data_IF_531387836070
#
_entry.id   IF_531387836070
#
_cell.length_a   1.000
_cell.length_b   1.000
_cell.length_c   1.000
_cell.angle_alpha   90.00
_cell.angle_beta   90.00
_cell.angle_gamma   90.00
#
_symmetry.space_group_name_H-M   'P 1'
#
loop_
_entity.id
_entity.type
_entity.pdbx_description
1 polymer ?
#
# COMPACT_ATOMS: atom_id res chain seq x y z
N UNK A 1 -52.00 -2.89 15.02
CA UNK A 1 -50.49 -3.40 14.35
C UNK A 1 -50.82 -2.94 13.17
N UNK A 2 -49.18 -2.61 12.86
CA UNK A 2 -48.34 -1.94 11.45
C UNK A 2 -47.45 -2.90 11.15
N UNK A 3 -47.69 -3.92 10.26
CA UNK A 3 -47.12 -4.72 9.34
C UNK A 3 -45.82 -4.02 8.43
N UNK A 4 -44.83 -3.18 9.06
CA UNK A 4 -43.75 -2.71 8.26
C UNK A 4 -42.51 -3.39 8.77
N UNK A 5 -42.38 -4.50 8.20
CA UNK A 5 -41.36 -5.78 8.37
C UNK A 5 -39.69 -5.24 8.40
N UNK A 6 -39.45 -4.10 7.20
CA UNK A 6 -37.97 -3.55 7.28
C UNK A 6 -37.82 -2.72 8.28
N UNK A 7 -38.22 -2.41 9.71
CA UNK A 7 -37.82 -1.29 10.10
C UNK A 7 -36.94 -1.61 11.16
N UNK A 8 -35.73 -1.49 11.42
CA UNK A 8 -35.11 -1.80 13.19
C UNK A 8 -35.62 -0.45 13.92
N UNK A 9 -36.00 -0.88 14.52
CA UNK A 9 -36.50 -0.10 16.17
C UNK A 9 -35.10 -0.80 17.48
N UNK A 10 -34.83 0.56 17.72
CA UNK A 10 -33.82 0.23 18.99
C UNK A 10 -35.04 0.41 20.11
N UNK A 11 -34.30 -0.49 21.23
CA UNK A 11 -35.65 -1.01 22.43
C UNK A 11 -34.30 -0.78 23.09
N UNK A 12 -35.09 -0.35 24.70
CA UNK A 12 -34.67 -0.36 25.76
C UNK A 12 -32.96 0.82 26.35
N UNK A 13 -34.13 2.19 26.48
CA UNK A 13 -32.91 3.40 26.62
C UNK A 13 -33.00 3.52 28.32
N UNK A 14 -33.66 2.34 28.94
CA UNK A 14 -34.03 2.17 30.36
C UNK A 14 -32.52 2.43 31.24
N UNK A 15 -31.59 2.12 30.71
CA UNK A 15 -30.37 2.21 31.44
C UNK A 15 -29.27 3.92 30.94
N UNK A 16 -30.13 4.82 30.06
CA UNK A 16 -29.85 6.03 30.06
C UNK A 16 -30.59 7.10 31.35
N UNK A 17 -29.24 6.94 32.25
CA UNK A 17 -30.01 7.46 33.71
C UNK A 17 -28.92 8.76 33.77
N UNK A 18 -28.70 9.78 33.90
CA UNK A 18 -28.41 11.53 33.94
C UNK A 18 -26.86 10.91 35.02
N UNK A 19 -25.91 12.01 34.83
CA UNK A 19 -24.67 11.50 35.82
C UNK A 19 -24.63 11.58 37.45
N UNK A 20 -25.82 11.45 38.14
CA UNK A 20 -25.76 11.08 39.48
C UNK A 20 -25.28 9.87 40.17
N UNK A 21 -25.41 8.39 38.97
CA UNK A 21 -25.30 7.61 39.70
C UNK A 21 -24.81 6.06 38.53
N UNK A 22 -22.96 6.22 38.57
CA UNK A 22 -22.06 5.79 38.08
C UNK A 22 -22.09 4.36 38.72
N UNK A 23 -21.97 4.26 39.88
CA UNK A 23 -21.63 3.63 40.85
C UNK A 23 -22.98 2.23 40.71
N UNK A 24 -23.63 2.59 40.61
CA UNK A 24 -25.08 1.17 40.87
C UNK A 24 -25.37 0.42 39.08
N UNK A 25 -24.72 0.88 38.41
CA UNK A 25 -24.90 0.51 36.87
C UNK A 25 -23.67 -0.83 36.73
N UNK A 26 -23.20 -1.30 37.57
CA UNK A 26 -21.99 -2.06 37.05
C UNK A 26 -22.18 -3.37 36.77
N UNK A 27 -23.22 -3.90 36.99
CA UNK A 27 -23.33 -5.23 36.11
C UNK A 27 -24.25 -5.09 35.43
N UNK A 28 -25.16 -3.92 34.89
CA UNK A 28 -26.42 -4.00 33.83
C UNK A 28 -26.09 -4.00 32.30
N UNK A 29 -24.54 -3.66 32.08
CA UNK A 29 -24.49 -4.04 30.37
C UNK A 29 -23.95 -5.36 30.01
N UNK A 30 -24.88 -5.81 28.80
CA UNK A 30 -24.33 -7.28 28.70
C UNK A 30 -23.03 -7.33 28.22
N UNK A 31 -22.28 -8.33 29.25
CA UNK A 31 -20.56 -8.48 28.98
C UNK A 31 -20.26 -9.07 27.66
N UNK A 32 -19.21 -8.10 27.42
CA UNK A 32 -18.56 -8.07 25.98
C UNK A 32 -19.02 -7.67 24.97
N UNK A 33 -19.92 -5.88 25.50
CA UNK A 33 -20.66 -4.76 24.27
C UNK A 33 -20.28 -4.04 25.41
N UNK A 34 -19.51 -4.06 26.47
CA UNK A 34 -19.03 -2.58 27.26
C UNK A 34 -17.89 -1.92 27.35
N UNK A 35 -18.20 -0.66 26.58
CA UNK A 35 -16.24 0.00 25.73
C UNK A 35 -15.53 0.32 27.02
N UNK A 36 -14.46 -0.26 27.05
CA UNK A 36 -13.44 -0.49 27.89
C UNK A 36 -12.89 0.54 28.70
N UNK A 37 -13.31 1.94 28.33
CA UNK A 37 -13.15 2.83 29.40
C UNK A 37 -14.17 3.27 29.94
N UNK A 38 -15.46 2.40 30.13
CA UNK A 38 -16.30 2.52 31.22
C UNK A 38 -15.70 1.51 32.15
N UNK A 39 -15.13 0.88 32.48
CA UNK A 39 -14.13 0.00 33.69
C UNK A 39 -13.31 1.10 34.25
N UNK A 40 -13.19 2.49 33.88
CA UNK A 40 -12.22 3.17 34.51
C UNK A 40 -12.72 3.77 35.54
N UNK A 41 -11.87 4.13 36.66
CA UNK A 41 -12.89 5.18 37.88
C UNK A 41 -13.08 6.17 37.92
N UNK A 42 -12.71 6.80 36.43
CA UNK A 42 -13.23 8.17 36.25
C UNK A 42 -14.74 8.57 34.68
N UNK A 43 -14.85 7.02 34.40
CA UNK A 43 -15.81 6.89 33.55
C UNK A 43 -16.66 7.50 33.52
N UNK A 44 -17.21 8.04 32.01
CA UNK A 44 -18.18 8.74 32.13
C UNK A 44 -19.58 8.63 31.17
N UNK A 45 -20.76 9.08 31.08
CA UNK A 45 -21.69 8.54 29.96
C UNK A 45 -21.04 9.79 29.35
N UNK A 46 -21.13 8.93 27.67
CA UNK A 46 -20.47 9.32 26.71
C UNK A 46 -21.26 8.61 25.91
N UNK A 47 -21.55 9.39 24.51
CA UNK A 47 -22.72 8.80 23.16
C UNK A 47 -21.20 8.15 22.48
N UNK A 48 -20.17 8.24 22.81
CA UNK A 48 -19.38 7.34 22.05
C UNK A 48 -18.83 5.50 22.95
N UNK A 49 -19.91 5.18 23.91
CA UNK A 49 -20.03 4.03 24.78
C UNK A 49 -20.59 3.39 23.70
N UNK A 50 -21.93 4.10 23.68
CA UNK A 50 -22.89 3.08 23.13
C UNK A 50 -22.64 3.24 21.05
N UNK A 51 -21.92 3.67 20.61
CA UNK A 51 -20.71 3.61 19.08
C UNK A 51 -20.17 2.54 19.77
N UNK A 52 -19.25 2.08 20.34
CA UNK A 52 -18.54 0.79 20.72
C UNK A 52 -19.51 -0.38 20.84
N UNK A 53 -20.99 -0.24 21.56
CA UNK A 53 -21.66 -1.36 21.78
C UNK A 53 -22.19 -1.57 20.37
N UNK A 54 -22.43 -1.05 19.88
CA UNK A 54 -22.98 -0.75 18.58
C UNK A 54 -22.44 -1.45 17.64
N UNK A 55 -21.32 -1.09 17.30
CA UNK A 55 -19.94 -1.79 17.03
C UNK A 55 -19.60 -3.13 17.22
N UNK A 56 -19.79 -3.58 18.49
CA UNK A 56 -20.04 -5.24 19.00
C UNK A 56 -20.95 -5.72 18.17
N UNK A 57 -22.12 -5.10 18.24
CA UNK A 57 -23.24 -5.72 17.60
C UNK A 57 -23.02 -5.78 16.14
N UNK A 58 -22.55 -4.98 15.37
CA UNK A 58 -22.48 -4.94 13.82
C UNK A 58 -20.90 -6.14 13.82
N UNK A 59 -19.94 -6.30 14.61
CA UNK A 59 -19.17 -7.54 14.45
C UNK A 59 -20.15 -8.53 14.70
N UNK A 60 -20.93 -9.48 14.95
CA UNK A 60 -21.79 -10.10 15.33
C UNK A 60 -22.25 -10.68 13.95
N UNK A 61 -23.21 -9.70 13.45
CA UNK A 61 -23.43 -9.72 12.05
C UNK A 61 -22.54 -9.85 10.91
N UNK A 62 -21.54 -8.84 10.97
CA UNK A 62 -20.67 -9.24 9.81
C UNK A 62 -19.73 -10.30 9.72
N UNK A 63 -19.53 -11.03 11.16
CA UNK A 63 -18.80 -12.82 11.03
C UNK A 63 -20.00 -13.61 10.84
N UNK A 64 -21.28 -13.05 11.03
CA UNK A 64 -22.39 -14.14 10.84
C UNK A 64 -22.82 -14.38 9.14
N UNK A 65 -22.53 -13.20 8.52
CA UNK A 65 -23.31 -12.73 7.37
C UNK A 65 -21.35 -12.84 6.23
N UNK A 66 -20.49 -12.17 6.62
CA UNK A 66 -19.43 -12.86 5.94
C UNK A 66 -19.12 -11.64 5.30
N UNK A 67 -19.49 -10.21 5.94
CA UNK A 67 -19.69 -8.81 4.80
C UNK A 67 -18.57 -7.85 5.63
N UNK A 68 -17.40 -8.17 4.58
CA UNK A 68 -16.30 -6.89 4.89
C UNK A 68 -16.40 -5.83 4.85
N UNK A 69 -17.41 -4.53 4.24
CA UNK A 69 -18.27 -3.65 4.76
C UNK A 69 -18.61 -3.66 6.07
N UNK A 70 -19.11 -4.27 6.44
CA UNK A 70 -19.93 -4.63 7.91
C UNK A 70 -18.59 -4.68 8.91
N UNK A 71 -17.94 -5.62 8.36
CA UNK A 71 -16.68 -5.62 9.37
C UNK A 71 -15.50 -4.81 9.46
N UNK A 72 -15.31 -3.68 8.49
CA UNK A 72 -14.69 -2.16 8.69
C UNK A 72 -15.49 -1.41 9.65
N UNK A 73 -16.67 -1.83 9.28
CA UNK A 73 -17.74 -0.77 9.99
C UNK A 73 -17.59 -0.77 11.67
N UNK A 74 -17.31 -2.46 12.03
CA UNK A 74 -17.33 -2.67 12.88
C UNK A 74 -16.41 -2.13 13.91
N UNK A 75 -15.10 -2.84 12.83
CA UNK A 75 -13.33 -2.17 13.46
C UNK A 75 -13.53 -0.66 13.85
N UNK A 76 -13.89 0.13 12.91
CA UNK A 76 -13.58 1.26 13.55
C UNK A 76 -14.60 1.83 14.28
N UNK A 77 -15.90 1.60 14.72
CA UNK A 77 -16.98 1.80 15.85
C UNK A 77 -15.92 1.07 17.28
N UNK A 78 -15.54 -0.11 17.24
CA UNK A 78 -14.73 -0.92 18.29
C UNK A 78 -13.45 -0.69 18.41
N UNK A 79 -13.36 0.52 18.22
CA UNK A 79 -11.75 1.29 18.56
C UNK A 79 -11.57 1.41 19.80
N UNK A 80 -10.36 1.11 20.42
CA UNK A 80 -10.42 1.13 22.04
C UNK A 80 -9.88 2.67 22.35
N UNK A 81 -9.37 3.74 21.68
CA UNK A 81 -9.57 5.31 21.97
C UNK A 81 -11.02 5.52 21.58
N UNK A 82 -11.35 6.04 22.20
CA UNK A 82 -12.76 6.57 22.08
C UNK A 82 -12.85 8.14 21.36
N UNK A 83 -11.61 8.79 21.17
CA UNK A 83 -11.52 9.91 20.27
C UNK A 83 -11.40 9.80 18.72
N UNK A 84 -11.00 8.51 18.81
CA UNK A 84 -11.04 8.20 16.91
C UNK A 84 -12.56 7.36 16.79
N UNK A 85 -13.07 6.99 17.35
CA UNK A 85 -14.27 6.97 17.12
C UNK A 85 -15.15 7.55 16.08
N UNK A 86 -16.07 6.99 15.57
CA UNK A 86 -16.87 7.89 14.31
C UNK A 86 -17.84 8.77 15.25
N UNK A 87 -17.94 10.39 15.26
CA UNK A 87 -18.92 11.13 16.20
C UNK A 87 -20.13 10.98 15.05
N UNK A 88 -20.15 11.46 14.13
CA UNK A 88 -21.36 10.88 12.41
C UNK A 88 -20.84 10.14 11.51
N UNK A 89 -22.06 9.74 11.18
CA UNK A 89 -22.36 9.21 10.00
C UNK A 89 -21.07 9.22 8.83
N UNK A 90 -21.33 10.84 8.54
CA UNK A 90 -20.59 11.47 7.51
C UNK A 90 -19.05 11.55 7.50
N UNK A 91 -18.80 11.64 8.97
CA UNK A 91 -16.79 10.61 9.14
C UNK A 91 -16.95 9.38 9.01
N UNK A 92 -17.68 8.51 9.48
CA UNK A 92 -17.44 7.40 8.65
C UNK A 92 -17.55 6.65 7.65
N UNK A 93 -18.55 7.34 6.75
CA UNK A 93 -18.51 7.20 5.44
C UNK A 93 -17.38 7.69 4.76
N UNK A 94 -16.65 8.66 5.25
CA UNK A 94 -15.65 9.25 4.36
C UNK A 94 -14.62 8.50 5.13
N UNK A 95 -14.52 7.75 6.00
CA UNK A 95 -13.06 7.01 6.55
C UNK A 95 -13.54 5.43 5.33
N UNK A 96 -14.59 5.31 5.13
CA UNK A 96 -15.01 4.29 4.10
C UNK A 96 -14.81 4.05 2.62
N UNK A 97 -14.70 5.47 2.65
CA UNK A 97 -14.34 5.44 1.17
C UNK A 97 -12.81 5.80 0.50
N UNK A 98 -12.34 6.36 2.01
CA UNK A 98 -10.54 6.76 2.02
C UNK A 98 -10.18 5.18 1.70
N UNK A 99 -9.72 5.10 0.28
CA UNK A 99 -9.08 3.38 -0.29
C UNK A 99 -7.70 3.61 0.21
N UNK A 100 -7.40 2.53 1.01
CA UNK A 100 -6.28 2.34 1.40
C UNK A 100 -4.89 3.05 0.14
N UNK A 101 -4.31 4.18 0.85
CA UNK A 101 -3.27 4.40 -0.01
C UNK A 101 -2.04 3.11 -0.32
N UNK A 102 -2.24 2.29 -1.34
CA UNK A 102 -0.96 1.02 -1.59
C UNK A 102 0.11 1.77 -1.21
N UNK A 103 0.68 2.68 -0.17
CA UNK A 103 2.26 3.13 -0.17
C UNK A 103 3.30 2.37 -1.00
N UNK A 104 3.20 1.32 -0.42
CA UNK A 104 4.06 -0.19 -0.32
C UNK A 104 4.16 -0.02 -2.09
N UNK A 105 2.94 -0.12 -3.02
CA UNK A 105 2.70 -0.75 -4.51
C UNK A 105 3.70 0.77 -4.78
N UNK A 106 3.46 2.03 -4.66
CA UNK A 106 4.07 3.16 -4.93
C UNK A 106 5.66 3.26 -5.21
N UNK A 107 5.73 2.85 -3.99
CA UNK A 107 6.88 2.48 -3.53
C UNK A 107 8.02 1.66 -4.49
N UNK A 108 7.31 0.13 -4.51
CA UNK A 108 8.06 -0.77 -5.55
C UNK A 108 8.06 -0.32 -6.96
N UNK A 109 6.62 0.34 -7.18
CA UNK A 109 7.10 0.78 -8.54
C UNK A 109 8.22 1.81 -9.06
N UNK A 110 8.14 2.98 -7.83
CA UNK A 110 9.26 3.48 -8.20
C UNK A 110 11.03 3.12 -7.93
N UNK A 111 11.08 2.39 -7.39
CA UNK A 111 12.17 1.47 -7.24
C UNK A 111 12.29 0.24 -8.71
N UNK A 112 11.59 -0.38 -9.44
CA UNK A 112 11.19 -0.90 -10.31
C UNK A 112 12.31 0.19 -11.57
N UNK A 113 11.59 1.41 -11.43
CA UNK A 113 11.35 2.24 -12.86
C UNK A 113 12.91 2.89 -12.39
N UNK A 114 13.53 3.07 -10.92
CA UNK A 114 15.04 3.64 -10.76
C UNK A 114 16.01 2.41 -11.31
N UNK A 115 15.76 1.31 -11.16
CA UNK A 115 16.40 0.01 -11.13
C UNK A 115 16.79 -0.43 -12.99
N UNK A 116 15.46 -0.08 -13.73
CA UNK A 116 15.41 0.21 -14.72
C UNK A 116 16.32 1.48 -15.66
N UNK A 117 16.39 2.43 -15.04
CA UNK A 117 16.64 3.85 -15.35
C UNK A 117 18.62 3.47 -15.62
N UNK A 118 18.59 2.80 -14.24
CA UNK A 118 20.41 2.43 -13.96
C UNK A 118 20.86 1.41 -14.76
N UNK A 119 19.90 0.11 -15.09
CA UNK A 119 20.58 -0.50 -15.91
C UNK A 119 20.29 -0.01 -17.73
N UNK A 120 19.88 0.77 -18.12
CA UNK A 120 19.69 1.25 -19.21
C UNK A 120 21.08 2.46 -19.34
N UNK A 121 21.40 3.19 -18.45
CA UNK A 121 22.40 3.78 -18.04
C UNK A 121 23.32 2.84 -18.28
N UNK A 122 23.84 2.21 -17.51
CA UNK A 122 25.19 1.02 -17.57
C UNK A 122 25.32 0.35 -19.03
N UNK A 123 24.25 0.10 -19.60
CA UNK A 123 24.03 -0.48 -21.05
C UNK A 123 24.09 0.81 -21.92
N UNK A 124 24.38 2.03 -21.72
CA UNK A 124 24.54 3.27 -22.66
C UNK A 124 26.20 2.89 -22.54
N UNK A 125 26.77 2.94 -21.17
CA UNK A 125 28.12 3.39 -20.93
C UNK A 125 28.98 1.82 -21.13
N UNK A 126 28.50 1.47 -20.80
CA UNK A 126 28.94 0.07 -21.42
C UNK A 126 29.38 -0.31 -23.33
N UNK A 127 28.28 0.65 -24.15
CA UNK A 127 28.46 0.41 -25.76
C UNK A 127 29.16 1.77 -25.74
N UNK A 128 29.18 2.64 -25.05
CA UNK A 128 30.34 3.78 -25.33
C UNK A 128 31.57 3.21 -25.02
N UNK A 129 32.06 2.45 -24.24
CA UNK A 129 33.17 1.85 -23.60
C UNK A 129 33.62 1.12 -25.33
N UNK A 130 32.74 -0.15 -25.43
CA UNK A 130 33.08 -0.93 -26.74
C UNK A 130 33.26 0.11 -27.85
N UNK A 131 32.77 1.17 -28.37
CA UNK A 131 32.97 1.95 -29.53
C UNK A 131 34.54 2.37 -29.44
N UNK A 132 34.90 3.20 -28.10
CA UNK A 132 36.31 3.57 -28.47
C UNK A 132 37.43 2.05 -28.09
N UNK A 133 37.05 1.24 -27.69
CA UNK A 133 38.05 -0.06 -27.94
C UNK A 133 37.98 -0.57 -29.59
N UNK A 134 36.66 -0.35 -29.88
CA UNK A 134 36.87 -0.93 -31.73
C UNK A 134 37.65 0.19 -32.33
N UNK A 135 37.41 1.71 -32.27
CA UNK A 135 38.20 2.49 -33.05
C UNK A 135 39.77 2.70 -32.79
N UNK A 136 40.25 2.34 -31.11
CA UNK A 136 41.67 1.80 -30.84
C UNK A 136 42.50 0.34 -31.35
N UNK A 137 40.92 -0.42 -32.04
CA UNK A 137 41.95 -1.73 -32.09
C UNK A 137 41.81 -1.37 -33.62
N UNK A 138 40.47 -0.54 -34.54
CA UNK A 138 40.93 -0.25 -35.99
C UNK A 138 41.42 0.58 -36.38
N UNK A 139 42.23 1.13 -35.33
CA UNK A 139 43.75 1.98 -35.85
C UNK A 139 44.43 1.13 -35.85
N UNK A 140 45.29 0.46 -34.79
CA UNK A 140 46.09 -0.60 -34.96
C UNK A 140 45.85 -1.70 -36.16
N UNK A 141 44.84 -1.85 -36.48
CA UNK A 141 45.06 -3.10 -37.63
C UNK A 141 45.10 -2.30 -38.89
N UNK A 142 44.69 -0.81 -38.74
CA UNK A 142 44.91 -0.14 -39.90
C UNK A 142 46.99 0.32 -40.07
N UNK A 143 47.27 0.58 -39.09
CA UNK A 143 48.66 0.77 -38.80
C UNK A 143 49.61 -0.32 -39.41
N UNK A 144 49.04 -1.44 -38.65
CA UNK A 144 49.95 -2.91 -39.16
C UNK A 144 49.78 -3.34 -40.33
N UNK A 145 48.98 -2.90 -40.79
CA UNK A 145 48.65 -3.54 -42.30
C UNK A 145 49.01 -2.25 -43.36
N UNK A 146 49.43 -1.01 -42.80
CA UNK A 146 50.70 -0.14 -43.59
C UNK A 146 51.61 -0.84 -43.70
N UNK A 147 51.89 -1.11 -42.47
CA UNK A 147 53.36 -1.66 -42.33
C UNK A 147 54.04 -3.13 -42.72
N UNK A 148 52.63 -3.52 -43.22
CA UNK A 148 53.25 -4.54 -44.24
C UNK A 148 52.68 -4.53 -45.17
N UNK A 149 52.34 -3.61 -46.20
CA UNK A 149 52.67 -3.47 -47.13
C UNK A 149 53.57 -3.15 -48.25
N UNK A 150 54.66 -2.96 -47.07
CA UNK A 150 55.80 -3.59 -48.03
C UNK A 150 56.13 -4.98 -48.65
N UNK A 151 55.21 -5.89 -48.64
CA UNK A 151 55.39 -7.53 -49.02
C UNK A 151 55.18 -7.80 -50.22
N UNK A 152 54.39 -7.19 -51.46
CA UNK A 152 54.21 -7.29 -52.75
C UNK A 152 55.00 -6.40 -53.73
N UNK A 153 56.27 -6.32 -53.62
CA UNK A 153 57.39 -6.04 -54.44
C UNK A 153 57.13 -6.99 -55.68
N UNK A 154 56.62 -6.43 -56.92
CA UNK A 154 56.61 -6.77 -58.45
C UNK A 154 58.04 -7.05 -58.32
N UNK A 155 57.63 -8.33 -58.98
CA UNK A 155 59.30 -8.52 -59.54
C UNK A 155 59.37 -8.24 -60.80
N UNK A 156 60.26 -6.81 -61.24
CA UNK A 156 60.46 -6.68 -62.13
C UNK A 156 60.62 -7.81 -63.43
N UNK A 157 59.89 -8.02 -64.87
CA UNK A 157 59.72 -9.19 -65.62
C UNK A 157 61.17 -8.93 -66.42
N UNK A 158 62.97 -9.08 -65.81
CA UNK A 158 63.88 -8.89 -66.54
C UNK A 158 64.32 -10.58 -66.85
N UNK A 159 63.12 -11.28 -67.12
CA UNK A 159 63.65 -12.71 -67.26
C UNK A 159 62.78 -13.55 -68.86
N UNK A 160 62.53 -12.08 -69.73
CA UNK A 160 62.58 -13.15 -71.03
C UNK A 160 63.20 -12.53 -71.91
N UNK A 161 64.42 -12.84 -72.09
CA UNK A 161 64.96 -13.63 -73.17
C UNK A 161 64.95 -14.22 -74.77
N UNK A 162 64.60 -13.43 -75.76
CA UNK A 162 64.23 -13.59 -76.93
C UNK A 162 65.47 -14.03 -77.78
N UNK A 163 65.55 -15.60 -77.85
CA UNK A 163 66.37 -16.00 -79.33
C UNK A 163 65.58 -17.02 -79.96
#
# INVERSE_FOLDING_TARGET
MTHTGQNVKIIDFGLSDSDAFFILKHPAGTTGFIAPEQFMPDAKAEPRTDIFSLGMVITEIATSIGDKKLEKIAKICTTHNPLLRPSSIEILRKRLLEKPQNRNVIILLGCIVFLLAVAIGISYYHRHQVTKQKEATMEQYLEGDSANHSGNKVRDVQLWNPY
#
